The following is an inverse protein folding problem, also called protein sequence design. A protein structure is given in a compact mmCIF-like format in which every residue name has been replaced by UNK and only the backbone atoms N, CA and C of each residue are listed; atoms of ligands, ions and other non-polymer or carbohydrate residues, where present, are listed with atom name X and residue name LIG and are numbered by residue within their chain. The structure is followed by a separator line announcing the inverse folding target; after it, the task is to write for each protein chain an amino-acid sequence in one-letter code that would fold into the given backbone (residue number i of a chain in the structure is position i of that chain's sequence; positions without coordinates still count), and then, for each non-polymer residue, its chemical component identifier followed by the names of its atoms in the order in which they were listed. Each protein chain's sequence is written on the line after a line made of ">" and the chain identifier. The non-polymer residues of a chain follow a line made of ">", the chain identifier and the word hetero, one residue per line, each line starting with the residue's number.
data_IF_952356385729
#
_entry.id   IF_952356385729
#
_cell.length_a   1.000
_cell.length_b   1.000
_cell.length_c   1.000
_cell.angle_alpha   90.00
_cell.angle_beta   90.00
_cell.angle_gamma   90.00
#
_symmetry.space_group_name_H-M   'P 1'
#
loop_
_entity.id
_entity.type
_entity.pdbx_description
1 polymer ?
#
# COMPACT_ATOMS: atom_id res chain seq x y z
N UNK A 1 14.33 2.95 4.81
CA UNK A 1 14.38 2.16 5.98
C UNK A 1 15.91 1.02 6.46
N UNK A 2 15.88 0.40 5.42
CA UNK A 2 17.86 -0.38 5.61
C UNK A 2 18.99 0.62 5.48
N UNK A 3 18.88 1.91 4.83
CA UNK A 3 20.25 3.03 4.88
C UNK A 3 20.24 3.32 5.95
N UNK A 4 19.16 3.79 6.95
CA UNK A 4 18.57 4.38 8.25
C UNK A 4 19.36 3.48 9.45
N UNK A 5 19.03 2.45 9.10
CA UNK A 5 19.61 1.29 10.25
C UNK A 5 21.34 0.77 10.03
N UNK A 6 21.43 1.15 8.83
CA UNK A 6 23.00 0.58 8.98
C UNK A 6 24.14 1.83 9.36
N UNK A 7 23.04 2.59 9.36
CA UNK A 7 23.70 4.42 9.72
C UNK A 7 23.62 4.40 11.30
N UNK A 8 23.31 3.16 11.95
CA UNK A 8 23.20 3.21 13.44
C UNK A 8 21.34 4.45 13.93
N UNK A 9 20.88 4.64 13.03
CA UNK A 9 19.14 5.83 12.91
C UNK A 9 18.23 4.71 13.11
N UNK A 10 17.39 5.08 13.98
CA UNK A 10 16.51 4.00 14.21
C UNK A 10 15.31 4.63 12.91
N UNK A 11 14.64 3.32 12.64
CA UNK A 11 13.39 3.37 11.01
C UNK A 11 11.97 3.21 12.22
N UNK A 12 11.85 3.93 11.38
CA UNK A 12 10.13 4.49 11.48
C UNK A 12 9.52 3.46 10.58
N UNK A 13 9.95 2.65 9.72
CA UNK A 13 9.22 1.74 8.79
C UNK A 13 7.94 0.90 9.06
N UNK A 14 7.21 0.53 8.62
CA UNK A 14 6.00 -0.17 9.62
C UNK A 14 5.45 -1.00 8.42
N UNK A 15 4.88 -1.46 8.85
CA UNK A 15 3.71 -2.74 8.01
C UNK A 15 2.14 -2.58 8.78
N UNK A 16 1.68 -2.40 7.60
CA UNK A 16 -0.17 -2.06 7.80
C UNK A 16 -0.68 -2.87 7.37
N UNK A 17 -2.04 -2.98 7.11
CA UNK A 17 -2.75 -3.41 6.55
C UNK A 17 -4.13 -2.29 6.18
N UNK A 18 -4.74 -1.87 5.25
CA UNK A 18 -5.24 -1.07 5.21
C UNK A 18 -6.51 -1.67 4.33
N UNK A 19 -7.77 -0.73 4.65
CA UNK A 19 -8.88 -1.82 4.06
C UNK A 19 -9.01 -0.97 2.53
N UNK A 20 -9.44 -1.67 1.48
CA UNK A 20 -9.06 -2.10 0.01
C UNK A 20 -10.25 -2.76 -0.52
N UNK A 21 -10.88 -1.89 -1.54
CA UNK A 21 -12.06 -2.76 -1.84
C UNK A 21 -11.60 -2.98 -3.11
N UNK A 22 -11.23 -4.29 -2.77
CA UNK A 22 -10.45 -4.94 -4.30
C UNK A 22 -11.46 -5.76 -4.77
N UNK A 23 -12.99 -5.44 -5.18
CA UNK A 23 -13.72 -5.73 -6.13
C UNK A 23 -14.24 -6.95 -6.18
N UNK A 24 -14.04 -7.36 -7.68
CA UNK A 24 -14.60 -8.88 -7.78
C UNK A 24 -13.59 -9.47 -8.60
N UNK A 25 -14.18 -10.78 -9.52
CA UNK A 25 -13.24 -11.80 -10.28
C UNK A 25 -13.57 -10.85 -11.97
N UNK A 26 -13.62 -9.64 -12.00
CA UNK A 26 -14.33 -8.68 -13.48
C UNK A 26 -12.74 -7.82 -14.03
N UNK A 27 -12.75 -7.88 -15.08
CA UNK A 27 -11.50 -6.73 -15.91
C UNK A 27 -11.49 -5.77 -15.05
N UNK A 28 -12.13 -4.70 -14.43
CA UNK A 28 -12.12 -3.68 -14.35
C UNK A 28 -11.48 -3.76 -12.71
N UNK A 29 -11.95 -4.30 -11.82
CA UNK A 29 -11.57 -4.70 -10.63
C UNK A 29 -10.25 -5.17 -10.62
N UNK A 30 -9.53 -6.10 -11.66
CA UNK A 30 -8.12 -6.28 -12.33
C UNK A 30 -7.49 -5.16 -11.94
N UNK A 31 -7.81 -4.41 -13.52
CA UNK A 31 -7.41 -3.50 -13.53
C UNK A 31 -7.10 -2.20 -12.51
N UNK A 32 -8.28 -2.12 -11.64
CA UNK A 32 -8.01 -1.42 -10.66
C UNK A 32 -7.12 -1.74 -9.18
N UNK A 33 -6.60 -3.03 -9.01
CA UNK A 33 -5.95 -3.62 -8.51
C UNK A 33 -4.49 -2.96 -8.94
N UNK A 34 -4.47 -3.75 -9.86
CA UNK A 34 -3.05 -2.99 -11.02
C UNK A 34 -2.86 -1.72 -10.77
N UNK A 35 -3.52 -0.88 -10.88
CA UNK A 35 -3.55 1.02 -10.64
C UNK A 35 -2.95 1.04 -9.13
N UNK A 36 -3.76 1.02 -8.17
CA UNK A 36 -3.77 0.67 -6.78
C UNK A 36 -1.97 0.23 -6.11
N UNK A 37 -1.93 -1.05 -6.54
CA UNK A 37 -0.64 -1.41 -6.66
C UNK A 37 1.09 -0.42 -6.98
N UNK A 38 0.56 0.20 -8.30
CA UNK A 38 1.71 0.93 -9.43
C UNK A 38 1.55 2.16 -8.56
N UNK A 39 0.47 3.31 -8.13
CA UNK A 39 0.65 4.09 -7.25
C UNK A 39 0.63 4.28 -5.95
N UNK A 40 0.82 3.25 -5.12
CA UNK A 40 1.45 3.17 -3.85
C UNK A 40 2.90 2.59 -3.77
N UNK A 41 3.26 1.53 -4.46
CA UNK A 41 5.08 1.54 -5.21
C UNK A 41 5.55 2.36 -6.16
N UNK A 42 4.69 3.38 -6.46
CA UNK A 42 5.69 4.69 -7.65
C UNK A 42 6.37 5.83 -6.60
N UNK A 43 5.33 6.25 -5.44
CA UNK A 43 5.93 7.07 -4.83
C UNK A 43 7.24 5.97 -3.77
N UNK A 44 8.74 6.63 -3.23
CA UNK A 44 9.39 5.85 -2.18
C UNK A 44 8.90 5.95 -1.61
N UNK A 45 7.38 5.89 0.04
CA UNK A 45 7.54 5.66 0.92
C UNK A 45 6.55 4.13 0.95
N UNK A 46 6.19 3.75 -0.20
CA UNK A 46 4.88 2.70 0.07
C UNK A 46 5.43 1.89 -0.73
N UNK A 47 5.80 0.25 -0.25
CA UNK A 47 5.90 -0.59 -1.14
C UNK A 47 4.40 -1.55 -0.88
N UNK A 48 3.83 -1.97 -1.81
CA UNK A 48 2.51 -2.82 -1.68
C UNK A 48 3.25 -4.39 -1.29
N UNK A 49 2.75 -5.45 -0.63
CA UNK A 49 3.38 -6.57 -0.25
C UNK A 49 2.31 -7.58 -0.82
N UNK A 50 0.82 -6.69 -0.95
CA UNK A 50 -0.23 -7.97 -1.56
C UNK A 50 -1.51 -7.49 -1.23
N UNK A 51 -2.50 -7.84 -2.23
CA UNK A 51 -3.76 -7.85 -1.84
C UNK A 51 -4.65 -8.71 -1.23
N UNK A 52 -5.34 -8.99 -0.26
CA UNK A 52 -6.28 -10.06 0.45
C UNK A 52 -7.64 -9.88 -0.16
N UNK A 53 -7.97 -10.51 -0.71
CA UNK A 53 -9.21 -10.12 -1.57
C UNK A 53 -10.71 -10.26 -0.81
N UNK A 54 -10.43 -11.82 0.13
CA UNK A 54 -11.46 -12.05 0.94
C UNK A 54 -11.75 -11.47 2.23
N UNK A 55 -10.58 -11.05 3.00
CA UNK A 55 -10.83 -9.52 4.07
C UNK A 55 -10.69 -8.04 3.59
N UNK A 56 -10.90 -8.40 2.29
CA UNK A 56 -10.81 -6.47 1.33
C UNK A 56 -9.16 -5.62 2.49
N UNK A 57 -8.45 -6.09 2.05
CA UNK A 57 -7.04 -5.72 3.19
C UNK A 57 -6.11 -5.26 1.55
N UNK A 58 -5.52 -4.44 1.87
CA UNK A 58 -4.07 -4.00 1.24
C UNK A 58 -2.76 -4.70 2.14
N UNK A 59 -2.15 -4.92 2.27
CA UNK A 59 -0.58 -4.85 2.99
C UNK A 59 -0.02 -3.90 2.25
N UNK A 60 0.57 -3.09 3.33
CA UNK A 60 1.84 -2.43 2.70
C UNK A 60 3.09 -2.26 3.61
N UNK A 61 4.21 -1.99 3.00
CA UNK A 61 5.06 -1.71 3.48
C UNK A 61 5.52 -0.13 3.55
N UNK A 62 5.83 0.70 4.69
CA UNK A 62 5.73 1.63 4.63
C UNK A 62 6.87 2.47 4.91
N UNK A 63 8.13 3.05 4.40
CA UNK A 63 9.17 4.18 5.00
C UNK A 63 9.51 5.03 6.09
N UNK A 64 8.10 5.64 6.39
CA UNK A 64 7.77 6.68 7.17
C UNK A 64 6.17 7.14 7.49
N UNK A 65 5.95 7.05 8.31
CA UNK A 65 4.59 7.40 8.45
C UNK A 65 3.82 8.45 8.35
N UNK A 66 2.74 8.66 7.32
CA UNK A 66 2.31 9.33 6.44
C UNK A 66 1.00 8.68 6.68
N UNK A 67 -0.23 9.50 5.88
CA UNK A 67 -1.39 9.20 5.37
C UNK A 67 -1.47 8.50 4.30
N UNK A 68 -2.45 7.90 3.86
CA UNK A 68 -2.63 6.93 2.86
C UNK A 68 -2.91 8.16 1.49
N UNK A 69 -2.09 7.93 0.56
CA UNK A 69 -1.96 9.11 -0.92
C UNK A 69 -3.24 8.97 -1.41
N UNK A 70 -3.82 10.26 -1.99
CA UNK A 70 -5.24 10.87 -2.19
C UNK A 70 -5.71 9.74 -3.35
N UNK A 71 -4.45 9.41 -4.72
CA UNK A 71 -4.97 8.81 -5.79
C UNK A 71 -5.28 6.90 -5.02
N UNK A 72 -4.48 6.40 -4.25
CA UNK A 72 -5.03 5.00 -3.29
C UNK A 72 -6.17 5.61 -3.07
N UNK A 73 -6.93 6.50 -2.55
CA UNK A 73 -7.74 6.54 -1.45
C UNK A 73 -9.54 6.50 -2.73
N UNK A 74 -8.77 7.31 -3.86
CA UNK A 74 -9.78 7.01 -5.26
C UNK A 74 -9.87 5.94 -5.87
N UNK A 75 -8.77 4.81 -5.50
CA UNK A 75 -8.91 3.80 -5.87
C UNK A 75 -9.11 2.69 -5.14
N UNK A 76 -9.93 2.53 -3.75
CA UNK A 76 -10.65 2.20 -2.99
C UNK A 76 -10.36 2.12 -1.31
N UNK A 77 -8.74 2.78 -1.38
CA UNK A 77 -8.03 2.33 -0.12
C UNK A 77 -8.38 3.30 0.98
N UNK A 78 -9.18 2.55 2.20
CA UNK A 78 -8.76 3.55 3.52
C UNK A 78 -7.75 3.36 4.80
N UNK A 79 -7.99 3.90 5.84
CA UNK A 79 -7.56 3.78 7.21
C UNK A 79 -8.31 2.74 7.90
#
# INVERSE_FOLDING_TARGET
>A
ALAKRLMGRPSEAQFKALRFDAGQDDDESEARRALAITYFTMPPNFVVLGIDRKRQLMLIHQVEPTGVPIIAKRLGASE
#
